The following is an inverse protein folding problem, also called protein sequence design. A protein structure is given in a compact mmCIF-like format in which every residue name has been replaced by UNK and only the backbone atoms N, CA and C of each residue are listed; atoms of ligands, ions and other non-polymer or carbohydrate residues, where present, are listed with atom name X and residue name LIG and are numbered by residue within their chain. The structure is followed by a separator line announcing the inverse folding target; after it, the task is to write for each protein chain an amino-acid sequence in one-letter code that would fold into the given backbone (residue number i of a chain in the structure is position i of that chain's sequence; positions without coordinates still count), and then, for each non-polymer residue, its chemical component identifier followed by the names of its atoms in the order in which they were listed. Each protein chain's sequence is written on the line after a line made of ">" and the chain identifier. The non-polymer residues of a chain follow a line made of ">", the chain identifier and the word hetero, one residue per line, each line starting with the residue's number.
data_IF_458292874612
#
_entry.id   IF_458292874612
#
_cell.length_a   1.000
_cell.length_b   1.000
_cell.length_c   1.000
_cell.angle_alpha   90.00
_cell.angle_beta   90.00
_cell.angle_gamma   90.00
#
_symmetry.space_group_name_H-M   'P 1'
#
loop_
_entity.id
_entity.type
_entity.pdbx_description
1 polymer ?
#
# COMPACT_ATOMS: atom_id res chain seq x y z
N UNK A 1 27.54 51.98 79.94
CA UNK A 1 27.67 50.96 80.19
C UNK A 1 26.02 50.42 80.18
N UNK A 2 25.62 48.70 79.70
CA UNK A 2 26.43 48.16 79.53
C UNK A 2 25.51 47.11 78.05
N UNK A 3 26.34 45.55 77.84
CA UNK A 3 26.14 44.94 76.87
C UNK A 3 25.65 43.88 76.68
N UNK A 4 24.91 43.59 75.27
CA UNK A 4 24.47 42.56 74.42
C UNK A 4 24.00 41.08 75.09
N UNK A 5 22.86 40.44 74.11
CA UNK A 5 23.12 39.19 73.30
C UNK A 5 22.28 38.93 73.31
N UNK A 6 21.90 38.16 71.62
CA UNK A 6 20.95 37.10 70.96
C UNK A 6 20.33 36.13 71.39
N UNK A 7 19.14 35.62 70.70
CA UNK A 7 18.89 34.08 69.78
C UNK A 7 17.71 34.15 69.39
N UNK A 8 18.17 33.80 68.60
CA UNK A 8 16.41 33.16 67.42
C UNK A 8 15.82 31.91 67.94
N UNK A 9 14.92 31.95 67.25
CA UNK A 9 13.73 30.62 67.24
C UNK A 9 13.34 30.65 65.67
N UNK A 10 13.15 29.88 64.78
CA UNK A 10 12.50 30.03 63.44
C UNK A 10 11.53 28.68 63.71
N UNK A 11 10.47 28.81 63.16
CA UNK A 11 8.84 28.11 62.82
C UNK A 11 8.87 27.89 61.61
N UNK A 12 9.49 27.07 61.02
CA UNK A 12 9.13 26.40 59.29
C UNK A 12 7.30 25.79 59.37
N UNK A 13 6.82 26.68 58.54
CA UNK A 13 5.41 26.36 57.92
C UNK A 13 5.64 24.92 56.75
N UNK A 14 4.91 24.03 56.70
CA UNK A 14 4.39 23.05 56.13
C UNK A 14 4.07 23.20 54.71
N UNK A 15 4.44 23.33 53.61
CA UNK A 15 3.78 23.17 52.17
C UNK A 15 4.45 21.63 51.65
N UNK A 16 2.89 21.12 51.83
CA UNK A 16 2.72 19.69 51.41
C UNK A 16 2.89 19.50 49.83
N UNK A 17 4.22 19.78 49.18
CA UNK A 17 4.46 19.24 47.87
C UNK A 17 4.12 17.46 47.44
N UNK A 18 2.40 17.86 47.05
CA UNK A 18 1.69 16.73 46.29
C UNK A 18 2.89 16.05 45.58
N UNK A 19 3.86 15.92 45.37
CA UNK A 19 4.70 15.52 43.88
C UNK A 19 3.49 14.17 43.40
N UNK A 20 3.09 14.55 42.13
CA UNK A 20 2.91 13.43 41.23
C UNK A 20 4.30 13.00 40.66
N UNK A 21 4.34 11.99 41.02
CA UNK A 21 5.36 11.13 40.42
C UNK A 21 4.75 10.85 38.96
N UNK A 22 4.83 11.11 38.49
CA UNK A 22 4.27 10.15 37.13
C UNK A 22 5.12 8.97 37.06
N UNK A 23 4.38 8.01 37.23
CA UNK A 23 5.64 6.70 37.02
C UNK A 23 6.18 6.61 35.44
N UNK A 24 6.97 7.12 36.00
CA UNK A 24 8.15 6.58 34.56
C UNK A 24 8.45 5.16 34.66
N UNK A 25 7.60 4.82 33.58
CA UNK A 25 7.55 2.75 33.79
C UNK A 25 9.11 1.96 33.67
N UNK A 26 9.90 2.18 34.74
CA UNK A 26 11.34 1.97 34.75
C UNK A 26 11.20 0.73 33.80
N UNK A 27 12.10 1.05 32.45
CA UNK A 27 12.22 0.17 31.54
C UNK A 27 12.71 -1.17 32.64
N UNK A 28 12.10 -2.66 31.63
CA UNK A 28 12.44 -3.82 32.26
C UNK A 28 13.88 -4.16 32.66
N UNK A 29 14.15 -4.41 33.97
CA UNK A 29 15.32 -4.93 34.65
C UNK A 29 16.43 -5.79 33.24
N UNK A 30 17.02 -4.91 32.59
CA UNK A 30 18.19 -6.40 31.66
C UNK A 30 19.40 -6.68 32.38
N UNK A 31 19.93 -7.96 31.75
CA UNK A 31 20.53 -8.30 32.86
C UNK A 31 21.08 -9.51 31.50
N UNK A 32 22.72 -9.76 31.92
CA UNK A 32 23.23 -10.90 31.00
C UNK A 32 23.35 -11.92 30.56
N UNK A 33 22.58 -12.74 31.82
CA UNK A 33 21.24 -13.50 32.05
C UNK A 33 20.24 -13.55 31.38
N UNK A 34 19.50 -12.81 30.95
CA UNK A 34 18.13 -12.45 30.20
C UNK A 34 18.82 -12.31 28.75
N UNK A 35 19.51 -11.68 28.23
CA UNK A 35 19.98 -11.43 27.29
C UNK A 35 20.30 -12.98 26.67
N UNK A 36 21.50 -13.70 27.33
CA UNK A 36 21.69 -15.15 27.21
C UNK A 36 20.40 -16.11 26.57
N UNK A 37 19.45 -15.78 27.66
CA UNK A 37 18.13 -16.66 27.67
C UNK A 37 17.10 -16.42 26.29
N UNK A 38 16.79 -15.09 25.88
CA UNK A 38 16.53 -14.51 24.47
C UNK A 38 17.54 -14.93 23.57
N UNK A 39 18.67 -15.07 23.49
CA UNK A 39 19.37 -15.23 22.36
C UNK A 39 19.42 -17.00 21.50
N UNK A 40 19.21 -17.94 23.38
CA UNK A 40 18.66 -19.33 22.99
C UNK A 40 17.42 -19.67 22.38
N UNK A 41 16.41 -18.68 22.89
CA UNK A 41 14.75 -18.84 22.56
C UNK A 41 15.16 -18.47 21.31
N UNK A 42 15.45 -17.62 20.28
CA UNK A 42 15.57 -17.22 19.45
C UNK A 42 16.35 -18.12 18.41
N UNK A 43 17.98 -18.74 18.93
CA UNK A 43 18.25 -20.25 17.97
C UNK A 43 16.66 -20.91 17.65
N UNK A 44 16.38 -21.57 19.24
CA UNK A 44 15.21 -22.37 19.14
C UNK A 44 13.94 -22.05 18.28
N UNK A 45 13.71 -20.85 17.98
CA UNK A 45 12.57 -20.60 17.17
C UNK A 45 12.79 -20.64 15.66
N UNK A 46 14.32 -20.32 15.51
CA UNK A 46 14.71 -20.66 14.22
C UNK A 46 14.93 -21.80 13.39
N UNK A 47 15.04 -22.98 14.33
CA UNK A 47 15.38 -24.38 14.36
C UNK A 47 14.00 -25.00 13.91
N UNK A 48 12.64 -24.45 14.56
CA UNK A 48 11.53 -25.35 14.68
C UNK A 48 11.68 -24.39 13.36
N UNK A 49 11.27 -22.60 12.67
CA UNK A 49 10.51 -22.35 11.38
C UNK A 49 11.78 -22.93 10.46
N UNK A 50 12.90 -23.07 10.77
CA UNK A 50 13.82 -23.78 9.36
C UNK A 50 12.87 -25.19 9.15
N UNK A 51 12.74 -26.17 10.02
CA UNK A 51 11.83 -26.98 10.29
C UNK A 51 10.48 -27.27 9.54
N UNK A 52 9.69 -26.52 9.64
CA UNK A 52 8.87 -26.21 9.22
C UNK A 52 8.66 -25.92 7.91
N UNK A 53 9.90 -24.95 7.73
CA UNK A 53 10.04 -24.58 5.70
C UNK A 53 10.25 -25.95 5.19
N UNK A 54 11.17 -26.61 5.74
CA UNK A 54 11.90 -27.55 4.78
C UNK A 54 10.56 -28.97 4.97
N UNK A 55 9.52 -28.74 5.66
CA UNK A 55 7.99 -29.86 5.31
C UNK A 55 7.14 -29.40 4.30
N UNK A 56 7.75 -28.40 4.27
CA UNK A 56 6.70 -27.46 3.33
C UNK A 56 7.24 -26.89 1.71
N UNK A 57 8.53 -27.52 1.45
CA UNK A 57 9.37 -27.22 0.69
C UNK A 57 9.28 -27.28 -0.97
N UNK A 58 8.14 -28.68 -0.82
CA UNK A 58 7.86 -28.95 -2.54
C UNK A 58 5.95 -28.97 -2.71
N UNK A 59 5.55 -27.60 -1.31
CA UNK A 59 3.91 -26.98 -1.42
C UNK A 59 3.82 -25.87 -2.82
N UNK A 60 3.01 -26.50 -3.55
CA UNK A 60 2.58 -24.93 -4.43
C UNK A 60 2.14 -23.46 -3.05
N UNK A 61 2.28 -22.55 -3.26
CA UNK A 61 1.56 -21.54 -3.11
C UNK A 61 -0.04 -21.41 -3.78
N UNK A 62 -0.86 -21.78 -2.72
CA UNK A 62 -2.32 -21.28 -3.01
C UNK A 62 -2.66 -20.06 -3.32
N UNK A 63 -2.57 -18.86 -2.68
CA UNK A 63 -2.40 -17.29 -2.85
C UNK A 63 -1.05 -16.77 -2.78
N UNK A 64 -0.76 -15.94 -3.28
CA UNK A 64 0.41 -14.84 -2.93
C UNK A 64 -0.57 -13.56 -3.11
N UNK A 65 0.14 -12.74 -1.94
CA UNK A 65 0.24 -11.61 -1.26
C UNK A 65 1.36 -10.84 -0.97
N UNK A 66 1.51 -9.39 -1.77
CA UNK A 66 2.62 -8.72 -1.84
C UNK A 66 2.36 -7.61 -1.05
N UNK A 67 2.78 -7.03 0.06
CA UNK A 67 2.95 -6.02 0.75
C UNK A 67 4.16 -4.89 0.43
N UNK A 68 3.93 -4.22 -0.36
CA UNK A 68 4.56 -2.77 -0.52
C UNK A 68 4.51 -1.55 0.41
N UNK A 69 5.79 -1.38 1.13
CA UNK A 69 5.56 0.08 1.54
C UNK A 69 6.78 0.57 0.71
N UNK A 70 6.01 1.66 -0.05
CA UNK A 70 6.60 2.73 -0.78
C UNK A 70 7.63 3.35 -0.23
N UNK A 71 8.62 3.73 -0.88
CA UNK A 71 10.28 4.51 0.30
C UNK A 71 10.44 3.49 1.56
N UNK A 72 9.90 2.69 2.04
CA UNK A 72 10.47 2.03 3.36
C UNK A 72 11.55 1.47 3.41
N UNK A 73 12.72 1.91 3.44
CA UNK A 73 13.99 1.55 3.43
C UNK A 73 14.36 1.16 4.89
N UNK A 74 15.33 0.55 5.25
CA UNK A 74 15.54 -0.05 6.93
C UNK A 74 15.79 0.91 7.72
N UNK A 75 15.81 2.30 7.51
CA UNK A 75 15.90 3.29 8.10
C UNK A 75 14.04 3.42 8.65
N UNK A 76 13.36 3.77 8.09
CA UNK A 76 12.41 3.72 7.78
C UNK A 76 11.96 2.63 9.34
N UNK A 77 11.85 1.33 8.99
CA UNK A 77 11.39 0.02 9.42
C UNK A 77 12.04 0.35 11.38
N UNK A 78 13.16 0.76 11.24
CA UNK A 78 13.60 0.82 12.47
C UNK A 78 12.91 1.87 13.45
N UNK A 79 12.27 3.42 12.44
CA UNK A 79 11.98 4.51 13.33
C UNK A 79 10.67 4.01 13.57
N UNK A 80 9.79 3.13 12.39
CA UNK A 80 8.40 3.03 12.84
C UNK A 80 8.31 1.90 13.49
N UNK A 81 9.49 0.72 13.72
CA UNK A 81 9.58 -0.11 15.56
C UNK A 81 9.84 0.36 16.55
N UNK A 82 10.59 1.39 16.74
CA UNK A 82 10.45 2.09 17.89
C UNK A 82 9.17 3.31 18.05
N UNK A 83 8.82 3.92 17.27
CA UNK A 83 7.62 4.33 17.55
C UNK A 83 6.46 3.72 18.25
N UNK A 84 6.20 2.13 17.43
CA UNK A 84 4.99 1.62 17.66
C UNK A 84 5.41 1.10 19.19
N UNK A 85 6.47 1.13 19.30
CA UNK A 85 6.52 0.21 20.75
C UNK A 85 6.26 1.50 21.81
N UNK A 86 6.31 2.96 21.31
CA UNK A 86 6.18 4.00 22.56
C UNK A 86 4.91 4.24 22.29
N UNK A 87 4.19 3.81 21.30
CA UNK A 87 2.66 4.20 21.29
C UNK A 87 1.87 3.38 22.04
N UNK A 88 2.64 2.00 22.54
CA UNK A 88 2.35 1.10 23.85
C UNK A 88 2.95 1.16 24.73
N UNK A 89 3.13 2.43 25.38
CA UNK A 89 3.96 2.84 26.39
C UNK A 89 5.36 2.27 26.87
N UNK A 90 5.78 1.43 25.72
CA UNK A 90 7.26 0.79 26.04
C UNK A 90 7.90 1.95 25.79
N UNK A 91 9.39 1.05 25.78
CA UNK A 91 10.84 1.92 25.32
C UNK A 91 10.90 2.15 24.00
N UNK A 92 10.53 1.07 22.97
CA UNK A 92 10.61 1.67 21.66
C UNK A 92 11.61 0.29 20.91
N UNK A 93 12.53 0.30 21.49
CA UNK A 93 13.78 -0.70 20.90
C UNK A 93 13.37 -1.62 20.77
N UNK A 94 12.61 -2.50 21.55
CA UNK A 94 12.69 -3.87 21.83
C UNK A 94 11.36 -3.98 21.36
N UNK A 95 10.67 -3.33 20.62
CA UNK A 95 9.51 -3.53 20.01
C UNK A 95 9.73 -4.78 18.62
N UNK A 96 8.40 -4.93 17.81
CA UNK A 96 9.19 -5.99 16.89
C UNK A 96 7.80 -5.93 16.07
N UNK A 97 7.99 -4.87 15.04
CA UNK A 97 6.81 -5.39 13.88
C UNK A 97 6.17 -6.44 13.01
N UNK A 98 5.21 -6.45 12.99
CA UNK A 98 4.29 -7.80 12.49
C UNK A 98 5.18 -8.92 11.61
N UNK A 99 5.60 -7.86 10.38
CA UNK A 99 6.71 -8.25 9.09
C UNK A 99 7.69 -8.70 9.58
N UNK A 100 8.35 -8.27 10.71
CA UNK A 100 9.94 -8.70 11.26
C UNK A 100 10.55 -9.74 11.68
N UNK A 101 8.86 -10.50 12.16
CA UNK A 101 8.81 -11.99 12.63
C UNK A 101 8.26 -13.25 11.83
N UNK A 102 8.46 -12.75 10.03
CA UNK A 102 8.99 -13.70 9.23
C UNK A 102 9.90 -14.51 9.22
N UNK A 103 9.76 -15.37 8.93
CA UNK A 103 10.66 -16.63 8.94
C UNK A 103 11.72 -16.27 7.71
N UNK A 104 11.81 -15.59 6.80
CA UNK A 104 12.71 -15.13 5.77
C UNK A 104 12.85 -13.82 5.24
N UNK A 105 14.59 -13.25 5.43
CA UNK A 105 14.90 -11.96 5.31
C UNK A 105 15.75 -11.66 4.14
N UNK A 106 15.92 -11.07 3.11
CA UNK A 106 16.71 -11.11 2.01
C UNK A 106 16.90 -9.33 1.70
N UNK A 107 17.69 -8.96 1.62
CA UNK A 107 18.14 -7.41 0.70
C UNK A 107 17.78 -7.73 -0.59
N UNK A 108 17.55 -6.53 -1.14
CA UNK A 108 17.23 -6.52 -2.52
C UNK A 108 18.17 -5.14 -3.49
N UNK A 109 18.38 -5.13 -4.29
CA UNK A 109 18.98 -4.03 -5.34
C UNK A 109 18.31 -3.45 -5.80
N UNK A 110 17.87 -2.09 -5.98
CA UNK A 110 16.62 -1.62 -6.34
C UNK A 110 17.00 -0.68 -7.59
N UNK A 111 18.48 -0.55 -8.19
CA UNK A 111 18.77 0.09 -9.19
C UNK A 111 17.73 0.03 -10.16
N UNK A 112 17.54 1.18 -11.00
CA UNK A 112 17.12 0.97 -12.37
C UNK A 112 18.37 0.47 -13.18
N UNK A 113 17.53 0.73 -14.55
CA UNK A 113 18.84 0.45 -15.43
C UNK A 113 19.59 1.74 -16.25
N UNK A 114 18.97 3.00 -15.84
CA UNK A 114 19.71 4.09 -16.05
C UNK A 114 19.56 5.06 -14.82
N UNK A 115 19.44 4.29 -13.90
CA UNK A 115 19.75 5.40 -12.35
C UNK A 115 20.17 4.64 -11.18
N UNK A 116 20.76 4.66 -10.58
CA UNK A 116 20.82 4.43 -9.34
C UNK A 116 20.21 4.40 -8.27
N UNK A 117 19.91 5.88 -8.12
CA UNK A 117 18.95 5.59 -7.16
C UNK A 117 17.60 5.84 -7.90
N UNK A 118 16.57 5.08 -7.47
CA UNK A 118 15.23 4.27 -8.75
C UNK A 118 14.38 5.17 -8.76
N UNK A 119 13.10 4.99 -9.39
CA UNK A 119 11.86 5.41 -9.42
C UNK A 119 10.84 4.62 -8.79
N UNK A 120 9.55 4.07 -8.60
CA UNK A 120 8.63 3.49 -8.20
C UNK A 120 8.18 3.04 -9.47
N UNK A 121 8.49 3.06 -10.87
CA UNK A 121 8.08 2.57 -12.02
C UNK A 121 8.74 1.50 -11.90
N UNK A 122 10.12 2.08 -12.52
CA UNK A 122 10.98 0.81 -12.75
C UNK A 122 10.92 -0.08 -11.74
N UNK A 123 10.94 0.26 -10.05
CA UNK A 123 11.03 -0.88 -9.55
C UNK A 123 9.95 -1.40 -9.11
N UNK A 124 8.78 -1.41 -9.33
CA UNK A 124 7.31 -2.26 -9.16
C UNK A 124 6.94 -3.18 -10.61
N UNK A 125 7.83 -2.24 -11.32
CA UNK A 125 7.61 -3.44 -13.13
C UNK A 125 9.07 -4.36 -12.69
N UNK A 126 9.68 -4.35 -11.74
CA UNK A 126 10.82 -5.87 -11.93
C UNK A 126 10.73 -6.41 -10.89
N UNK A 127 9.72 -5.96 -9.51
CA UNK A 127 8.82 -6.61 -8.47
C UNK A 127 7.78 -7.72 -9.24
N UNK A 128 7.13 -6.97 -10.13
CA UNK A 128 5.89 -7.79 -10.91
C UNK A 128 6.30 -8.33 -12.17
N UNK A 129 7.01 -8.01 -13.48
CA UNK A 129 7.64 -9.22 -14.31
C UNK A 129 9.06 -9.65 -13.85
N UNK A 130 9.56 -9.58 -13.19
CA UNK A 130 11.10 -9.92 -13.24
C UNK A 130 11.97 -8.94 -13.45
N UNK A 131 11.65 -8.67 -14.81
CA UNK A 131 12.64 -7.17 -15.05
C UNK A 131 13.39 -6.04 -14.71
N UNK A 132 14.07 -5.65 -14.68
CA UNK A 132 14.55 -4.72 -14.50
C UNK A 132 14.29 -3.37 -15.46
N UNK A 133 13.84 -2.21 -15.78
CA UNK A 133 13.82 -1.31 -16.89
C UNK A 133 14.08 -0.46 -16.31
N UNK A 134 13.63 1.12 -17.04
CA UNK A 134 14.60 2.48 -16.96
C UNK A 134 13.48 3.09 -15.66
N UNK A 135 13.88 3.96 -15.16
CA UNK A 135 12.90 4.84 -14.18
C UNK A 135 11.68 5.34 -15.28
N UNK A 136 10.84 5.57 -14.92
CA UNK A 136 9.69 6.77 -15.25
C UNK A 136 8.95 5.38 -16.28
N UNK A 137 9.54 4.37 -16.39
CA UNK A 137 8.21 3.48 -17.63
C UNK A 137 7.84 2.34 -16.57
N UNK A 138 6.55 1.97 -17.05
CA UNK A 138 5.80 0.84 -16.31
C UNK A 138 5.53 -0.26 -17.26
N UNK A 139 5.83 -1.31 -16.85
CA UNK A 139 5.44 -2.88 -17.55
C UNK A 139 5.59 -2.90 -19.21
N UNK A 140 7.05 -2.06 -19.06
CA UNK A 140 8.09 -2.10 -20.79
C UNK A 140 9.16 -2.77 -20.35
N UNK A 141 9.73 -2.87 -21.23
CA UNK A 141 11.12 -3.51 -21.29
C UNK A 141 12.34 -1.92 -21.41
N UNK A 142 13.16 -2.13 -20.99
CA UNK A 142 14.65 -0.94 -21.30
C UNK A 142 14.77 -0.24 -22.70
N UNK A 143 14.78 -1.13 -23.70
CA UNK A 143 14.76 -0.72 -24.77
C UNK A 143 13.19 -0.13 -25.61
N UNK A 144 12.70 0.14 -24.99
CA UNK A 144 11.40 1.26 -24.89
C UNK A 144 11.95 2.78 -24.88
N UNK A 145 11.20 3.60 -26.02
CA UNK A 145 11.77 5.33 -25.74
C UNK A 145 10.55 5.77 -24.86
N UNK A 146 10.59 6.16 -23.84
CA UNK A 146 10.19 6.70 -23.00
C UNK A 146 9.10 7.98 -23.92
N UNK A 147 7.91 7.99 -23.25
CA UNK A 147 7.19 9.30 -23.27
C UNK A 147 6.27 9.21 -25.24
N UNK A 148 6.95 7.83 -25.99
CA UNK A 148 6.78 7.63 -26.81
C UNK A 148 5.98 6.19 -26.94
N UNK A 149 4.80 6.50 -27.69
CA UNK A 149 3.90 5.18 -27.17
C UNK A 149 3.70 4.05 -28.50
N UNK A 150 4.69 4.80 -29.77
CA UNK A 150 4.73 3.59 -30.61
C UNK A 150 5.76 2.31 -30.37
N UNK A 151 6.70 2.68 -29.78
CA UNK A 151 7.55 1.97 -28.78
C UNK A 151 7.33 0.84 -28.07
N UNK A 152 6.32 0.96 -27.96
CA UNK A 152 5.76 -0.16 -26.58
C UNK A 152 5.50 -1.46 -27.33
N UNK A 153 5.62 -1.80 -28.75
CA UNK A 153 4.98 -3.07 -29.46
C UNK A 153 6.29 -3.43 -29.11
N UNK A 154 5.91 -4.81 -29.11
CA UNK A 154 7.61 -5.95 -28.45
C UNK A 154 8.33 -5.23 -27.54
N UNK A 155 8.14 -4.15 -26.92
CA UNK A 155 8.55 -4.13 -25.27
C UNK A 155 7.64 -4.61 -24.47
N UNK A 156 6.57 -5.11 -24.14
CA UNK A 156 5.48 -5.36 -23.24
C UNK A 156 5.95 -6.45 -22.12
N UNK A 157 6.08 -6.18 -20.91
CA UNK A 157 6.37 -7.09 -20.36
C UNK A 157 5.39 -7.76 -19.39
N UNK A 158 4.88 -8.92 -19.67
CA UNK A 158 3.83 -9.46 -18.59
C UNK A 158 4.04 -9.43 -17.49
N UNK A 159 2.94 -9.45 -16.47
CA UNK A 159 3.23 -9.37 -14.75
C UNK A 159 2.52 -10.09 -13.76
N UNK A 160 3.02 -10.33 -12.83
CA UNK A 160 2.55 -11.87 -12.33
C UNK A 160 0.99 -11.83 -11.85
N UNK A 161 0.70 -10.34 -12.04
CA UNK A 161 -0.65 -10.12 -11.93
C UNK A 161 -1.63 -10.85 -13.18
N UNK A 162 -0.90 -10.70 -14.41
CA UNK A 162 -1.54 -11.01 -15.83
C UNK A 162 -1.30 -12.03 -15.65
N UNK A 163 -0.49 -13.16 -15.04
CA UNK A 163 -0.12 -14.42 -15.24
C UNK A 163 -0.71 -14.95 -14.02
N UNK A 164 -1.64 -14.49 -13.12
CA UNK A 164 -2.26 -14.74 -12.49
C UNK A 164 -3.56 -14.72 -12.55
N UNK A 165 -4.62 -14.08 -13.29
CA UNK A 165 -5.71 -14.17 -14.24
C UNK A 165 -5.84 -14.80 -15.39
N UNK A 166 -4.79 -15.51 -16.37
CA UNK A 166 -4.74 -16.45 -17.19
C UNK A 166 -4.85 -17.81 -16.20
N UNK A 167 -4.13 -17.54 -15.62
CA UNK A 167 -4.13 -18.91 -14.64
C UNK A 167 -5.64 -19.47 -13.77
N UNK A 168 -6.63 -18.12 -13.99
CA UNK A 168 -7.82 -18.43 -13.28
C UNK A 168 -8.03 -18.40 -11.64
N UNK A 169 -6.52 -17.52 -11.10
CA UNK A 169 -7.07 -16.82 -10.30
C UNK A 169 -7.87 -15.81 -9.62
N UNK A 170 -8.13 -15.15 -8.85
CA UNK A 170 -8.68 -14.22 -8.34
C UNK A 170 -7.29 -13.04 -8.13
N UNK A 171 -7.68 -11.59 -8.22
CA UNK A 171 -6.66 -10.65 -8.37
C UNK A 171 -6.80 -9.49 -7.66
N UNK A 172 -6.05 -8.67 -6.99
CA UNK A 172 -6.54 -7.61 -6.37
C UNK A 172 -5.16 -6.49 -6.29
N UNK A 173 -5.98 -5.09 -6.76
CA UNK A 173 -4.88 -4.29 -6.25
C UNK A 173 -5.05 -3.08 -5.22
N UNK A 174 -4.48 -3.10 -3.96
CA UNK A 174 -5.20 -2.19 -3.14
C UNK A 174 -3.88 -1.16 -2.51
N UNK A 175 -4.18 0.10 -2.68
CA UNK A 175 -3.07 1.01 -2.10
C UNK A 175 -3.89 2.34 -1.57
N UNK A 176 -3.33 3.49 -0.64
CA UNK A 176 -3.56 3.86 -0.36
C UNK A 176 -3.09 5.44 -1.41
N UNK A 177 -2.75 5.41 -2.64
CA UNK A 177 -2.07 5.62 -3.31
C UNK A 177 -3.19 6.27 -4.89
N UNK A 178 -3.01 6.95 -5.67
CA UNK A 178 -3.94 6.93 -6.69
C UNK A 178 -3.94 5.29 -7.46
N UNK A 179 -4.77 5.20 -7.71
CA UNK A 179 -4.98 3.16 -8.51
C UNK A 179 -3.79 3.67 -9.85
N UNK A 180 -3.89 4.78 -10.33
CA UNK A 180 -3.14 4.98 -11.45
C UNK A 180 -1.39 5.67 -11.46
N UNK A 181 -1.20 5.23 -9.72
CA UNK A 181 0.01 5.88 -9.62
C UNK A 181 1.06 4.65 -9.96
N UNK A 182 2.31 4.74 -10.03
CA UNK A 182 3.28 3.85 -10.82
C UNK A 182 3.91 2.84 -9.57
N UNK A 183 3.01 2.41 -8.81
CA UNK A 183 3.39 1.50 -7.29
C UNK A 183 2.20 0.31 -7.48
N UNK A 184 0.63 0.69 -7.81
CA UNK A 184 -0.32 -0.17 -8.12
C UNK A 184 -0.20 -0.51 -10.04
N UNK A 185 -0.05 1.02 -10.75
CA UNK A 185 -0.22 1.01 -11.97
C UNK A 185 0.99 -0.41 -12.47
N UNK A 186 1.68 -0.55 -12.07
CA UNK A 186 3.15 -1.37 -12.71
C UNK A 186 2.51 -3.30 -12.43
N UNK A 187 1.43 -3.27 -11.93
CA UNK A 187 0.90 -4.48 -12.00
C UNK A 187 -0.41 -4.75 -12.96
N UNK A 188 -0.63 -4.11 -13.62
CA UNK A 188 -1.61 -4.20 -14.98
C UNK A 188 -1.40 -3.13 -15.76
N UNK A 189 -0.75 -2.29 -16.00
CA UNK A 189 -0.57 -1.42 -17.26
C UNK A 189 1.30 -1.39 -17.60
N UNK A 190 0.86 -1.36 -18.57
CA UNK A 190 2.11 -0.94 -20.02
C UNK A 190 1.80 0.80 -20.45
N UNK A 191 3.02 1.64 -20.03
CA UNK A 191 2.85 2.44 -20.27
C UNK A 191 4.43 3.25 -20.81
N UNK A 192 4.46 3.96 -21.84
CA UNK A 192 5.79 4.97 -21.83
C UNK A 192 6.50 5.86 -21.17
N UNK A 193 5.17 6.26 -19.67
CA UNK A 193 5.33 7.21 -19.11
C UNK A 193 4.50 7.18 -17.50
N UNK A 194 5.01 6.94 -16.64
CA UNK A 194 4.52 7.35 -15.45
C UNK A 194 3.70 8.02 -15.28
N UNK A 195 3.34 8.93 -15.84
CA UNK A 195 2.61 10.23 -15.42
C UNK A 195 0.94 10.01 -16.74
N UNK A 196 0.85 9.31 -17.61
CA UNK A 196 0.54 9.15 -18.14
C UNK A 196 -1.19 8.63 -17.39
N UNK A 197 -1.14 8.98 -16.55
CA UNK A 197 -2.47 8.07 -15.41
C UNK A 197 -3.99 8.58 -16.32
N UNK A 198 -4.36 9.46 -16.99
CA UNK A 198 -5.66 9.77 -17.78
C UNK A 198 -5.03 10.04 -19.33
N UNK A 199 -6.38 10.28 -19.91
CA UNK A 199 -5.86 10.65 -21.65
C UNK A 199 -5.32 11.72 -21.80
N UNK A 200 -5.90 12.89 -20.83
CA UNK A 200 -5.47 14.33 -20.72
C UNK A 200 -4.04 14.75 -20.65
N UNK A 201 -3.01 13.21 -19.63
CA UNK A 201 -1.89 13.56 -19.30
C UNK A 201 -1.09 13.00 -20.66
N UNK A 202 -1.93 12.25 -21.60
CA UNK A 202 -1.56 11.94 -22.72
C UNK A 202 -0.86 12.72 -23.85
N UNK A 203 -2.40 13.53 -24.06
CA UNK A 203 -2.85 14.74 -24.85
C UNK A 203 -2.07 15.79 -25.28
N UNK A 204 -0.91 16.21 -23.77
CA UNK A 204 -0.51 17.37 -23.63
C UNK A 204 1.11 17.21 -23.71
N UNK A 205 0.98 15.94 -24.50
CA UNK A 205 2.50 15.32 -24.68
C UNK A 205 3.44 15.11 -26.14
N UNK A 206 4.33 15.36 -26.31
CA UNK A 206 4.41 15.36 -27.72
C UNK A 206 4.89 13.56 -27.93
N UNK A 207 4.43 13.20 -29.32
CA UNK A 207 5.00 11.69 -29.45
C UNK A 207 4.47 11.03 -28.55
N UNK A 208 3.35 11.34 -27.97
CA UNK A 208 2.08 10.07 -26.96
C UNK A 208 0.98 9.70 -27.41
N UNK A 209 0.60 9.58 -28.91
CA UNK A 209 -0.52 9.43 -29.49
C UNK A 209 -0.25 7.20 -30.12
N UNK A 210 -1.66 7.17 -29.35
CA UNK A 210 -1.72 5.57 -29.68
C UNK A 210 -1.36 4.77 -29.04
N UNK A 211 -1.13 5.03 -27.81
CA UNK A 211 -1.25 4.23 -26.51
C UNK A 211 -2.36 4.30 -25.17
N UNK A 212 -2.95 3.58 -24.69
CA UNK A 212 -4.28 4.08 -23.46
C UNK A 212 -3.37 4.39 -21.88
N UNK A 213 -3.74 5.36 -21.46
CA UNK A 213 -3.92 5.61 -20.49
C UNK A 213 -4.04 4.19 -19.35
N UNK A 214 -3.58 5.41 -18.05
CA UNK A 214 -3.23 4.11 -17.17
C UNK A 214 -4.72 3.81 -16.50
N UNK A 215 -5.85 4.73 -15.93
CA UNK A 215 -7.03 4.31 -15.78
C UNK A 215 -7.73 3.56 -16.86
N UNK A 216 -7.75 3.54 -17.85
CA UNK A 216 -8.29 3.56 -19.28
C UNK A 216 -7.69 1.57 -19.33
N UNK A 217 -6.76 1.40 -18.74
CA UNK A 217 -5.86 -0.17 -18.91
C UNK A 217 -6.30 -1.13 -17.75
N UNK A 218 -6.61 -0.20 -16.45
CA UNK A 218 -6.99 -1.14 -15.39
C UNK A 218 -8.45 -1.42 -15.76
N UNK A 219 -9.31 -0.58 -16.47
CA UNK A 219 -10.92 -1.09 -16.99
C UNK A 219 -10.43 -1.96 -17.93
N UNK A 220 -9.79 -2.08 -18.82
CA UNK A 220 -9.64 -2.87 -19.77
C UNK A 220 -8.84 -4.34 -19.39
N UNK A 221 -8.68 -4.57 -18.49
CA UNK A 221 -8.02 -5.85 -18.14
C UNK A 221 -8.37 -7.13 -18.24
N UNK A 222 -9.83 -7.24 -18.02
CA UNK A 222 -10.95 -8.72 -18.52
C UNK A 222 -10.05 -8.53 -20.13
N UNK A 223 -10.17 -7.19 -20.75
CA UNK A 223 -10.80 -7.74 -22.99
C UNK A 223 -9.00 -8.03 -22.60
N UNK A 224 -7.79 -8.24 -21.64
CA UNK A 224 -6.29 -8.59 -21.83
C UNK A 224 -5.79 -9.89 -21.52
N UNK A 225 -6.84 -9.99 -20.25
CA UNK A 225 -6.48 -11.25 -19.19
C UNK A 225 -7.36 -11.93 -18.74
N UNK A 226 -7.53 -12.52 -18.71
CA UNK A 226 -8.59 -13.46 -17.58
C UNK A 226 -9.96 -12.92 -17.65
N UNK A 227 -10.60 -12.63 -16.49
CA UNK A 227 -12.00 -11.77 -16.41
C UNK A 227 -11.46 -10.85 -15.38
N UNK A 228 -10.31 -10.36 -15.39
CA UNK A 228 -10.16 -8.76 -14.66
C UNK A 228 -10.51 -8.98 -13.36
N UNK A 229 -9.99 -7.67 -12.33
CA UNK A 229 -9.72 -7.69 -11.40
C UNK A 229 -10.93 -7.83 -10.30
N UNK A 230 -10.78 -8.82 -9.43
CA UNK A 230 -12.03 -8.96 -8.46
C UNK A 230 -11.95 -7.66 -7.80
N UNK A 231 -11.23 -6.83 -7.27
CA UNK A 231 -10.85 -5.75 -6.80
C UNK A 231 -9.82 -4.90 -6.71
N UNK A 232 -10.06 -3.65 -7.04
CA UNK A 232 -9.27 -2.22 -7.24
C UNK A 232 -9.87 -1.00 -6.26
N UNK A 233 -9.01 -0.99 -5.25
CA UNK A 233 -9.14 -0.23 -3.90
C UNK A 233 -8.02 1.04 -3.61
N UNK A 234 -8.55 1.91 -3.86
CA UNK A 234 -7.64 3.09 -3.39
C UNK A 234 -8.21 4.22 -3.78
N UNK A 235 -6.98 5.45 -3.95
CA UNK A 235 -7.38 6.98 -4.50
C UNK A 235 -7.48 7.32 -5.98
N UNK A 236 -7.90 8.10 -6.41
CA UNK A 236 -7.25 8.82 -8.16
C UNK A 236 -8.43 8.91 -9.00
N UNK A 237 -10.12 8.57 -7.94
CA UNK A 237 -11.30 9.41 -8.37
C UNK A 237 -11.19 10.20 -9.57
N UNK A 238 -10.49 11.45 -9.84
CA UNK A 238 -10.26 12.55 -10.74
C UNK A 238 -10.25 11.92 -12.55
N UNK A 239 -9.02 10.66 -12.27
CA UNK A 239 -8.58 10.13 -13.62
C UNK A 239 -9.55 8.93 -14.09
N UNK A 240 -10.72 8.50 -13.31
CA UNK A 240 -11.73 7.87 -13.68
C UNK A 240 -13.29 8.45 -14.20
N UNK A 241 -12.69 9.69 -13.89
CA UNK A 241 -14.18 10.51 -14.36
C UNK A 241 -14.24 11.71 -15.08
N UNK A 242 -15.35 12.03 -16.03
CA UNK A 242 -15.15 13.63 -16.97
C UNK A 242 -14.20 14.51 -16.37
N UNK A 243 -13.68 15.61 -17.00
CA UNK A 243 -13.46 16.95 -16.02
C UNK A 243 -14.82 17.88 -17.04
N UNK A 244 -15.60 17.36 -15.86
CA UNK A 244 -16.99 17.99 -15.77
C UNK A 244 -17.10 18.72 -13.97
N UNK A 245 -17.34 20.15 -13.98
CA UNK A 245 -17.59 21.11 -13.05
C UNK A 245 -18.50 20.17 -11.92
N UNK A 246 -17.87 19.29 -10.64
CA UNK A 246 -19.15 18.86 -9.99
C UNK A 246 -18.92 17.23 -9.74
N UNK A 247 -18.23 16.89 -10.79
CA UNK A 247 -18.51 15.24 -11.08
C UNK A 247 -17.77 14.79 -9.86
N UNK A 248 -16.91 15.11 -8.68
CA UNK A 248 -16.67 14.78 -7.14
C UNK A 248 -17.84 14.70 -6.67
N UNK A 249 -17.98 13.48 -5.95
CA UNK A 249 -19.03 13.94 -4.75
C UNK A 249 -18.84 14.23 -3.51
N UNK A 250 -17.84 14.14 -2.84
CA UNK A 250 -17.36 15.18 -1.79
C UNK A 250 -17.57 16.44 -2.29
N UNK A 251 -16.64 17.15 -2.47
CA UNK A 251 -16.30 18.68 -2.85
C UNK A 251 -17.13 19.18 -4.12
N UNK A 252 -17.57 18.38 -5.10
CA UNK A 252 -17.64 19.37 -6.49
C UNK A 252 -16.22 18.96 -7.37
N UNK A 253 -15.85 18.60 -6.87
CA UNK A 253 -14.21 18.36 -7.80
C UNK A 253 -14.22 17.91 -9.34
N UNK A 254 -13.12 17.94 -10.01
CA UNK A 254 -13.56 18.18 -11.21
C UNK A 254 -12.06 16.91 -11.79
N UNK A 255 -13.10 15.99 -12.65
CA UNK A 255 -11.93 14.91 -13.08
C UNK A 255 -11.05 15.45 -13.82
N UNK A 256 -9.95 14.79 -14.78
CA UNK A 256 -9.20 14.93 -15.46
C UNK A 256 -9.42 14.57 -17.19
N UNK A 257 -10.66 13.77 -17.31
CA UNK A 257 -10.45 12.80 -18.49
C UNK A 257 -11.24 14.04 -19.32
N UNK A 258 -10.53 13.71 -20.98
CA UNK A 258 -11.22 14.84 -21.99
C UNK A 258 -11.84 13.84 -23.51
N UNK A 259 -11.66 12.87 -23.24
CA UNK A 259 -12.35 11.69 -24.17
C UNK A 259 -13.76 11.63 -24.12
N UNK A 260 -14.40 12.43 -22.58
CA UNK A 260 -15.37 11.94 -22.79
C UNK A 260 -16.17 10.50 -21.26
N UNK A 261 -15.55 9.39 -21.52
CA UNK A 261 -15.44 8.60 -20.95
C UNK A 261 -15.54 9.39 -19.00
N UNK A 262 -16.76 8.00 -18.31
CA UNK A 262 -16.66 7.58 -17.37
C UNK A 262 -16.47 6.28 -16.60
N UNK A 263 -15.02 6.15 -16.31
CA UNK A 263 -14.54 4.27 -16.24
C UNK A 263 -15.27 4.29 -15.06
N UNK A 264 -15.87 4.51 -14.24
CA UNK A 264 -16.74 4.23 -13.06
C UNK A 264 -17.79 3.73 -13.43
N UNK A 265 -18.64 3.98 -14.65
CA UNK A 265 -19.82 3.60 -15.09
C UNK A 265 -19.23 2.19 -15.79
N UNK A 266 -18.10 2.62 -16.78
CA UNK A 266 -17.98 1.23 -17.69
C UNK A 266 -17.43 0.26 -16.81
N UNK A 267 -17.18 0.42 -15.54
CA UNK A 267 -16.60 -0.79 -14.67
C UNK A 267 -17.82 -1.70 -14.58
N UNK A 268 -18.93 -0.86 -13.66
CA UNK A 268 -20.15 -1.40 -13.49
C UNK A 268 -20.95 -2.37 -14.74
N UNK A 269 -20.87 -1.41 -16.37
CA UNK A 269 -21.02 -2.08 -17.29
C UNK A 269 -20.10 -3.44 -17.90
N UNK A 270 -19.23 -3.24 -17.23
CA UNK A 270 -18.11 -4.63 -17.62
C UNK A 270 -18.38 -5.59 -17.29
N UNK A 271 -18.56 -5.69 -15.58
CA UNK A 271 -18.93 -6.67 -14.52
C UNK A 271 -20.15 -6.99 -14.76
N UNK A 272 -20.72 -7.98 -14.71
CA UNK A 272 -21.89 -8.42 -13.69
C UNK A 272 -21.63 -8.66 -12.67
N UNK A 273 -22.72 -8.54 -11.15
CA UNK A 273 -22.49 -8.32 -9.72
C UNK A 273 -21.15 -7.87 -9.08
N UNK A 274 -21.00 -6.37 -9.59
CA UNK A 274 -19.82 -5.68 -9.93
C UNK A 274 -20.86 -3.97 -8.68
N UNK A 275 -19.64 -4.02 -8.08
CA UNK A 275 -19.98 -2.42 -7.35
C UNK A 275 -18.63 -0.94 -7.36
N UNK A 276 -19.32 0.12 -7.56
CA UNK A 276 -18.18 0.96 -7.32
C UNK A 276 -18.60 1.56 -6.09
N UNK A 277 -17.76 1.94 -5.33
CA UNK A 277 -17.50 2.57 -3.87
C UNK A 277 -16.67 3.75 -3.82
N UNK A 278 -17.16 5.08 -3.23
CA UNK A 278 -16.12 6.22 -2.87
C UNK A 278 -15.91 7.01 -1.86
N UNK A 279 -16.76 6.14 -0.59
CA UNK A 279 -16.43 6.66 0.64
C UNK A 279 -17.00 5.52 1.54
N UNK A 280 -16.59 5.75 3.07
CA UNK A 280 -16.63 4.80 3.69
C UNK A 280 -17.94 3.94 3.78
N UNK A 281 -19.21 4.66 4.01
CA UNK A 281 -20.12 4.15 4.85
C UNK A 281 -20.85 3.23 3.35
N UNK A 282 -20.28 3.22 1.71
CA UNK A 282 -20.59 2.55 1.09
C UNK A 282 -19.52 1.74 0.67
N UNK A 283 -18.45 1.76 0.81
CA UNK A 283 -17.46 0.31 1.45
C UNK A 283 -18.02 -0.40 2.45
N UNK A 284 -18.43 -0.22 3.98
CA UNK A 284 -18.88 -0.81 4.68
C UNK A 284 -20.39 -1.54 4.21
N UNK A 285 -21.44 -1.31 3.67
CA UNK A 285 -22.78 -1.36 2.85
C UNK A 285 -22.12 -2.52 2.09
N UNK A 286 -21.28 -2.72 1.32
CA UNK A 286 -20.95 -3.52 0.47
C UNK A 286 -20.78 -5.22 0.64
N UNK A 287 -22.27 -6.14 0.40
CA UNK A 287 -22.13 -7.07 0.71
C UNK A 287 -21.21 -8.06 0.21
N UNK A 288 -19.88 -8.85 0.66
CA UNK A 288 -18.73 -9.61 0.27
C UNK A 288 -19.16 -11.42 -1.03
N UNK A 289 -20.80 -11.84 -0.52
CA UNK A 289 -21.32 -12.55 -0.94
C UNK A 289 -21.67 -12.54 -2.05
N UNK A 290 -21.67 -11.37 -2.95
CA UNK A 290 -23.03 -10.83 -4.08
C UNK A 290 -22.03 -10.02 -4.55
N UNK A 291 -21.09 -9.61 -4.26
CA UNK A 291 -20.22 -8.40 -4.99
C UNK A 291 -18.76 -8.71 -5.79
N UNK A 292 -19.03 -9.45 -7.18
CA UNK A 292 -17.73 -10.29 -7.57
C UNK A 292 -16.67 -9.38 -7.99
N UNK A 293 -16.77 -7.89 -8.22
CA UNK A 293 -16.04 -6.81 -8.73
C UNK A 293 -15.94 -5.98 -8.08
N UNK A 294 -15.10 -5.42 -7.08
CA UNK A 294 -15.14 -4.16 -6.60
C UNK A 294 -14.52 -3.06 -7.23
N UNK A 295 -15.01 -2.20 -7.99
CA UNK A 295 -13.63 -0.71 -7.67
C UNK A 295 -14.23 0.06 -6.19
N UNK A 296 -13.27 0.80 -5.70
CA UNK A 296 -12.98 1.72 -4.67
C UNK A 296 -12.20 3.01 -4.63
N UNK A 297 -12.59 3.82 -5.00
CA UNK A 297 -12.04 5.22 -5.34
C UNK A 297 -12.52 6.22 -4.39
N UNK A 298 -11.53 6.39 -3.19
CA UNK A 298 -12.13 6.90 -1.84
C UNK A 298 -11.50 8.55 -1.97
N UNK A 299 -10.64 9.08 -2.48
CA UNK A 299 -9.82 10.74 -2.60
C UNK A 299 -10.16 11.13 -4.30
N UNK A 300 -9.98 11.82 -4.73
CA UNK A 300 -10.01 12.44 -5.87
C UNK A 300 -8.62 12.35 -6.22
N UNK A 301 -7.50 12.20 -5.64
CA UNK A 301 -6.04 12.01 -5.58
C UNK A 301 -5.46 11.22 -4.37
N UNK A 302 -4.56 10.77 -4.03
CA UNK A 302 -4.14 9.62 -3.32
C UNK A 302 -5.01 9.96 -1.54
N UNK A 303 -5.25 8.93 -1.25
CA UNK A 303 -6.15 8.94 -0.28
C UNK A 303 -5.26 9.81 1.28
N UNK A 304 -6.05 10.13 2.00
CA UNK A 304 -5.91 11.07 2.97
C UNK A 304 -4.64 10.17 3.88
N UNK A 305 -3.51 10.90 4.62
CA UNK A 305 -2.38 10.39 5.37
C UNK A 305 -3.10 9.22 6.50
N UNK A 306 -2.91 8.41 7.15
CA UNK A 306 -3.99 7.82 8.30
C UNK A 306 -3.94 8.59 9.45
N UNK A 307 -3.03 9.87 9.87
CA UNK A 307 -3.23 10.79 10.89
C UNK A 307 -4.18 11.82 10.69
N UNK A 308 -4.54 12.38 9.21
CA UNK A 308 -5.71 13.23 9.12
C UNK A 308 -6.72 12.64 8.78
N UNK A 309 -6.63 11.14 8.36
CA UNK A 309 -8.09 10.04 7.72
C UNK A 309 -9.32 10.60 8.29
N UNK A 310 -9.48 10.70 9.82
CA UNK A 310 -10.52 11.08 10.45
C UNK A 310 -11.17 12.61 10.70
N UNK A 311 -10.16 12.97 10.00
CA UNK A 311 -10.47 14.90 9.76
C UNK A 311 -11.67 14.43 8.14
N UNK A 312 -11.44 13.44 7.50
CA UNK A 312 -12.43 13.47 6.35
C UNK A 312 -13.66 13.28 6.63
N UNK A 313 -14.43 14.15 6.17
CA UNK A 313 -15.90 14.47 6.72
C UNK A 313 -17.03 13.18 5.78
N UNK A 314 -16.38 13.11 5.09
CA UNK A 314 -17.23 11.78 3.96
C UNK A 314 -16.62 10.33 4.45
N UNK A 315 -15.21 10.10 5.03
CA UNK A 315 -14.50 9.20 5.53
C UNK A 315 -14.16 8.48 4.49
N UNK A 316 -12.88 7.89 4.77
CA UNK A 316 -12.31 6.68 3.95
C UNK A 316 -11.57 5.58 4.98
N UNK A 317 -11.71 4.28 3.99
CA UNK A 317 -11.00 2.96 4.79
C UNK A 317 -9.89 2.86 4.96
N UNK A 318 -9.35 2.46 6.11
CA UNK A 318 -7.78 2.56 6.42
C UNK A 318 -7.32 1.36 5.61
N UNK A 319 -5.98 1.37 5.29
CA UNK A 319 -5.58 0.01 4.83
C UNK A 319 -5.55 -1.07 4.85
N UNK A 320 -5.62 -1.23 6.47
CA UNK A 320 -5.94 -2.73 7.18
C UNK A 320 -7.82 -2.71 6.66
N UNK A 321 -8.41 -2.14 7.27
CA UNK A 321 -10.22 -2.30 6.31
C UNK A 321 -9.44 -2.92 4.77
N UNK A 322 -9.28 -1.91 3.76
CA UNK A 322 -9.20 -2.32 2.65
C UNK A 322 -8.70 -3.77 2.17
N UNK A 323 -7.73 -3.78 3.10
CA UNK A 323 -6.58 -5.71 3.01
C UNK A 323 -8.05 -6.25 3.54
N UNK A 324 -8.17 -6.21 4.61
CA UNK A 324 -9.44 -7.44 5.41
C UNK A 324 -10.60 -7.91 4.43
N UNK A 325 -11.27 -6.47 3.59
CA UNK A 325 -12.33 -6.79 2.62
C UNK A 325 -11.78 -7.62 1.62
N UNK A 326 -10.36 -7.40 0.82
CA UNK A 326 -10.20 -8.11 -0.20
C UNK A 326 -10.03 -9.83 0.12
N UNK A 327 -9.62 -9.88 1.41
CA UNK A 327 -9.53 -11.21 1.96
C UNK A 327 -10.80 -11.64 2.60
N UNK A 328 -11.74 -11.56 2.85
CA UNK A 328 -13.30 -11.82 3.02
C UNK A 328 -14.28 -12.23 1.80
N UNK A 329 -13.69 -10.61 0.68
CA UNK A 329 -14.15 -11.13 -0.43
C UNK A 329 -13.90 -11.94 -1.47
N UNK A 330 -13.04 -12.61 -1.56
CA UNK A 330 -12.10 -13.79 -2.30
C UNK A 330 -12.34 -14.76 -1.57
N UNK A 331 -12.44 -14.92 -0.60
CA UNK A 331 -13.50 -16.00 0.72
C UNK A 331 -14.74 -16.27 0.34
N UNK A 332 -15.40 -15.22 0.26
CA UNK A 332 -17.16 -15.27 0.11
C UNK A 332 -17.57 -15.48 -1.42
N UNK A 333 -16.89 -15.23 -2.58
CA UNK A 333 -17.20 -15.48 -4.23
C UNK A 333 -17.66 -17.23 -3.67
N UNK A 334 -18.80 -16.71 -4.91
CA UNK A 334 -19.80 -18.48 -5.15
C UNK A 334 -18.82 -18.11 -6.08
N UNK A 335 -18.18 -17.70 -6.48
CA UNK A 335 -17.50 -18.41 -7.89
C UNK A 335 -15.93 -19.14 -7.49
N UNK A 336 -15.69 -20.26 -8.30
CA UNK A 336 -15.09 -21.26 -8.04
C UNK A 336 -13.58 -20.95 -7.90
N UNK A 337 -13.21 -19.77 -8.14
CA UNK A 337 -11.50 -20.06 -8.25
C UNK A 337 -11.44 -19.26 -6.76
N UNK A 338 -10.29 -20.70 -6.11
CA UNK A 338 -9.76 -21.13 -4.58
C UNK A 338 -9.00 -20.32 -4.79
N UNK A 339 -7.72 -19.79 -5.38
CA UNK A 339 -6.68 -19.24 -5.32
C UNK A 339 -6.57 -17.68 -6.09
N UNK A 340 -5.74 -17.27 -5.17
CA UNK A 340 -5.71 -15.74 -4.72
C UNK A 340 -4.26 -14.88 -4.96
N UNK A 341 -3.94 -13.77 -6.04
CA UNK A 341 -2.91 -12.63 -5.96
C UNK A 341 -3.24 -11.39 -5.66
N UNK A 342 -2.45 -10.95 -4.55
CA UNK A 342 -2.85 -9.31 -4.43
C UNK A 342 -1.58 -8.49 -3.72
N UNK A 343 -2.04 -7.40 -4.76
CA UNK A 343 -0.85 -6.39 -4.43
C UNK A 343 -1.32 -5.19 -3.51
N UNK A 344 -0.77 -5.34 -2.02
CA UNK A 344 -1.20 -4.34 -1.28
C UNK A 344 -0.22 -3.63 -1.09
N UNK A 345 -0.37 -1.60 -1.96
CA UNK A 345 0.76 -0.92 -1.39
C UNK A 345 0.33 0.25 -0.41
N UNK A 346 1.60 0.91 -0.06
CA UNK A 346 1.12 2.36 1.37
C UNK A 346 2.08 2.97 0.27
N UNK A 347 1.60 3.95 -0.42
CA UNK A 347 2.24 5.36 -0.61
C UNK A 347 2.74 6.47 0.14
#
# INVERSE_FOLDING_TARGET
>A
MQFIFQIAVCSLSLLANISYSASLNSAPEESSIKWYQQGEKAIQKARLSAKEAAKNSDASAKNIILFVGDGMGISTITAARIYAGQMQGKPGEENILFFEKFPYLALAKTYNTNQQTPDSAGTMTAMMTGMKTKAGIIGVGQDMIRTNCSSITGNTLTTALEHAEQIGMSTGVVSTARLTHATPAATYAHVPERNFEDDRDISIMTNATGCKDIAAQLIDLKDRYGDGLEVALGGGRKNFIRRVHGAGPENGGMGESEDGRDLTTEWLAHYPNSAYVWNQAQFDAINPGSTEHLLGLFNMSHMEYEEDRLNDTVGEPSLSALAASHGERTRGLVVPRRRRAVVLSES
#
